data_IF_338959860904
#
_entry.id   IF_338959860904
#
_cell.length_a   1.000
_cell.length_b   1.000
_cell.length_c   1.000
_cell.angle_alpha   90.00
_cell.angle_beta   90.00
_cell.angle_gamma   90.00
#
_symmetry.space_group_name_H-M   'P 1'
#
loop_
_entity.id
_entity.type
_entity.pdbx_description
1 polymer ?
#
# COMPACT_ATOMS: atom_id res chain seq x y z
N UNK A 1 22.69 0.32 -0.85
CA UNK A 1 21.84 1.27 -0.45
C UNK A 1 21.16 1.98 -1.49
N UNK A 2 20.23 0.93 -2.20
CA UNK A 2 19.51 1.67 -3.43
C UNK A 2 19.27 3.05 -3.05
N UNK A 3 19.11 4.07 -4.05
CA UNK A 3 18.51 5.78 -3.43
C UNK A 3 17.01 5.06 -4.25
N UNK A 4 16.35 4.84 -3.30
CA UNK A 4 14.92 5.08 -3.95
C UNK A 4 14.47 6.26 -4.38
N UNK A 5 13.36 6.59 -4.80
CA UNK A 5 13.33 7.94 -5.80
C UNK A 5 13.63 8.79 -5.02
N UNK A 6 14.13 9.98 -4.81
CA UNK A 6 14.45 10.69 -3.98
C UNK A 6 13.05 11.31 -3.88
N UNK A 7 11.97 12.21 -2.99
CA UNK A 7 10.92 12.49 -2.42
C UNK A 7 10.47 13.55 -3.00
N UNK A 8 11.73 14.73 -2.94
CA UNK A 8 11.67 16.35 -3.70
C UNK A 8 11.49 16.05 -5.76
N UNK A 9 12.69 14.81 -6.23
CA UNK A 9 12.14 14.63 -7.33
C UNK A 9 11.07 14.38 -7.91
N UNK A 10 10.28 13.37 -7.48
CA UNK A 10 8.93 12.84 -7.24
C UNK A 10 7.80 13.94 -7.12
N UNK A 11 7.81 14.66 -6.39
CA UNK A 11 6.79 15.99 -6.08
C UNK A 11 7.05 16.68 -7.38
N UNK A 12 8.33 17.01 -7.72
CA UNK A 12 8.27 17.76 -8.96
C UNK A 12 8.01 17.85 -10.42
N UNK A 13 8.30 16.28 -10.10
CA UNK A 13 7.78 15.22 -11.95
C UNK A 13 6.31 15.44 -11.96
N UNK A 14 5.55 15.46 -10.81
CA UNK A 14 4.33 15.38 -10.77
C UNK A 14 3.66 17.55 -11.09
N UNK A 15 4.20 17.66 -11.03
CA UNK A 15 3.99 19.53 -10.99
C UNK A 15 3.47 19.73 -9.22
N UNK A 16 3.76 18.80 -8.17
CA UNK A 16 3.55 19.61 -6.85
C UNK A 16 4.53 20.23 -6.30
N UNK A 17 4.02 21.13 -5.47
CA UNK A 17 4.74 22.09 -4.44
C UNK A 17 5.87 21.44 -3.57
N UNK A 18 7.26 20.97 -3.37
CA UNK A 18 7.97 20.44 -2.74
C UNK A 18 7.84 21.66 -1.37
N UNK A 19 7.17 20.31 -0.01
CA UNK A 19 7.32 20.88 1.23
C UNK A 19 7.75 20.24 2.24
N UNK A 20 8.49 20.16 2.98
CA UNK A 20 9.22 19.19 4.24
C UNK A 20 8.06 18.17 4.96
N UNK A 21 7.00 18.99 4.77
CA UNK A 21 5.85 17.49 5.49
C UNK A 21 5.29 16.69 3.94
N UNK A 22 5.66 17.01 2.79
CA UNK A 22 5.33 16.33 1.97
C UNK A 22 6.46 15.13 1.44
N UNK A 23 7.82 15.81 2.00
CA UNK A 23 8.93 14.71 1.73
C UNK A 23 8.97 13.54 2.74
N UNK A 24 8.82 14.07 4.11
CA UNK A 24 8.61 13.14 5.22
C UNK A 24 7.47 12.30 5.47
N UNK A 25 5.95 12.48 4.17
CA UNK A 25 4.86 11.98 4.16
C UNK A 25 5.52 10.87 3.45
N UNK A 26 6.10 11.16 2.11
CA UNK A 26 6.66 10.27 1.05
C UNK A 26 7.85 9.36 1.71
N UNK A 27 9.01 9.71 2.46
CA UNK A 27 9.70 9.02 3.13
C UNK A 27 9.36 8.08 4.06
N UNK A 28 8.32 8.62 4.65
CA UNK A 28 7.70 7.68 5.87
C UNK A 28 6.99 6.48 4.82
N UNK A 29 6.31 6.79 3.89
CA UNK A 29 5.63 5.87 2.61
C UNK A 29 6.36 4.53 2.12
N UNK A 30 7.96 5.09 1.69
CA UNK A 30 8.77 4.56 1.20
C UNK A 30 9.17 3.59 2.36
N UNK A 31 9.34 3.89 3.75
CA UNK A 31 9.77 3.33 4.65
C UNK A 31 8.90 1.70 4.95
N UNK A 32 9.82 0.76 4.79
CA UNK A 32 9.33 -0.63 4.90
C UNK A 32 8.65 -1.28 3.73
N UNK A 33 7.98 -2.20 3.71
CA UNK A 33 7.45 -3.07 3.37
C UNK A 33 5.60 -1.96 2.72
N UNK A 34 6.12 -0.93 3.36
CA UNK A 34 4.97 0.35 2.79
C UNK A 34 3.69 -0.08 2.35
N UNK A 35 2.93 -0.94 3.14
CA UNK A 35 1.22 -0.58 3.88
C UNK A 35 1.18 -0.06 4.72
N UNK A 36 0.40 0.86 4.69
CA UNK A 36 -0.39 1.99 5.74
C UNK A 36 -1.51 2.59 5.67
N UNK A 37 -1.70 2.59 7.19
CA UNK A 37 -3.18 3.78 7.14
C UNK A 37 -2.86 5.14 7.13
N UNK A 38 -3.80 6.15 6.49
CA UNK A 38 -3.56 7.35 6.89
C UNK A 38 -3.02 7.27 8.43
N UNK A 39 -4.16 6.75 9.47
CA UNK A 39 -3.68 6.84 10.88
C UNK A 39 -2.00 6.34 11.46
N UNK A 40 -1.96 5.10 10.82
CA UNK A 40 -0.58 5.03 10.87
C UNK A 40 0.66 5.48 10.22
N UNK A 41 0.58 6.46 8.85
CA UNK A 41 1.07 7.12 8.47
C UNK A 41 1.44 8.69 9.33
N UNK A 42 0.25 9.25 9.93
CA UNK A 42 0.36 10.43 11.06
C UNK A 42 1.04 10.18 11.89
N UNK A 43 1.02 8.94 12.27
CA UNK A 43 1.71 8.28 13.78
C UNK A 43 3.59 8.28 13.62
N UNK A 44 3.78 8.16 12.14
CA UNK A 44 4.94 8.14 12.12
C UNK A 44 5.88 9.75 11.87
N UNK A 45 5.09 10.45 11.44
CA UNK A 45 5.54 11.72 11.41
C UNK A 45 5.82 12.24 12.73
N UNK A 46 7.31 13.32 12.30
CA UNK A 46 7.14 14.71 14.18
C UNK A 46 5.90 15.05 14.35
N UNK A 47 5.99 15.53 15.38
CA UNK A 47 4.85 16.12 15.61
C UNK A 47 4.61 17.61 15.08
N UNK A 48 3.55 18.15 14.85
CA UNK A 48 3.48 19.11 14.30
C UNK A 48 3.34 19.45 12.68
N UNK A 49 3.87 18.26 11.81
CA UNK A 49 4.30 18.12 10.37
C UNK A 49 3.24 18.76 10.02
N UNK A 50 1.80 17.35 10.18
CA UNK A 50 0.49 17.75 9.13
C UNK A 50 -0.37 17.08 10.53
N UNK A 51 -1.49 17.39 10.29
CA UNK A 51 -2.73 17.13 10.58
C UNK A 51 -3.13 15.86 9.87
N UNK A 52 -3.85 15.37 10.43
CA UNK A 52 -4.61 13.89 9.78
C UNK A 52 -5.53 14.04 8.35
N UNK A 53 -6.40 14.95 8.78
CA UNK A 53 -7.04 15.57 7.24
C UNK A 53 -5.65 16.01 6.08
N UNK A 54 -4.85 17.09 6.72
CA UNK A 54 -3.90 17.05 5.67
C UNK A 54 -2.64 15.88 5.19
N UNK A 55 -2.42 14.51 5.87
CA UNK A 55 -2.33 13.68 4.97
C UNK A 55 -3.00 12.49 4.76
N UNK A 56 -5.06 12.59 5.11
CA UNK A 56 -5.66 12.09 4.12
C UNK A 56 -5.44 12.85 2.66
N UNK A 57 -6.19 14.08 2.38
CA UNK A 57 -5.86 14.83 0.77
C UNK A 57 -4.63 14.76 0.03
N UNK A 58 -3.21 14.18 0.98
CA UNK A 58 -1.91 14.03 0.02
C UNK A 58 -1.82 12.45 -0.10
N UNK A 59 -2.45 11.76 0.41
CA UNK A 59 -2.40 10.49 0.04
C UNK A 59 -3.57 10.37 -1.43
N UNK A 60 -4.90 10.48 -1.10
CA UNK A 60 -5.56 10.85 -2.21
C UNK A 60 -5.34 11.44 -3.46
N UNK A 61 -4.26 12.67 -3.37
CA UNK A 61 -3.04 13.22 -3.80
C UNK A 61 -2.63 11.64 -5.25
N UNK A 62 -1.61 11.29 -4.26
CA UNK A 62 -0.67 10.17 -4.84
C UNK A 62 -1.14 9.23 -5.27
N UNK A 63 -2.71 8.84 -4.85
CA UNK A 63 -2.66 7.51 -5.59
C UNK A 63 -3.78 8.54 -6.98
N UNK A 64 -4.45 9.53 -7.18
CA UNK A 64 -4.60 10.40 -8.18
C UNK A 64 -3.62 10.49 -9.14
N UNK A 65 -2.47 10.87 -8.86
CA UNK A 65 -1.24 11.23 -9.49
C UNK A 65 -0.47 9.47 -10.09
N UNK A 66 -1.31 8.31 -9.66
CA UNK A 66 -0.69 7.13 -9.33
C UNK A 66 0.90 6.67 -8.99
N UNK A 67 1.16 7.35 -8.01
CA UNK A 67 2.01 7.32 -7.21
C UNK A 67 2.34 6.13 -5.75
N UNK A 68 0.88 6.56 -5.54
CA UNK A 68 0.46 5.21 -3.97
C UNK A 68 -0.87 4.80 -4.96
N UNK A 69 -0.80 3.17 -4.77
CA UNK A 69 -2.40 2.35 -4.37
C UNK A 69 -3.15 2.16 -3.34
N UNK A 70 -4.19 1.93 -3.60
CA UNK A 70 -5.21 1.98 -1.97
C UNK A 70 -5.63 0.41 -2.26
N UNK A 71 -5.47 -0.29 -1.46
CA UNK A 71 -6.08 -1.43 -0.98
C UNK A 71 -6.72 -1.18 0.53
N UNK A 72 -8.54 -1.98 0.23
CA UNK A 72 -8.76 -1.85 0.91
C UNK A 72 -9.08 -3.25 1.87
N UNK A 73 -9.13 -2.99 3.16
CA UNK A 73 -9.06 -4.17 3.85
C UNK A 73 -10.68 -4.78 4.17
N UNK A 74 -10.82 -6.09 4.85
CA UNK A 74 -12.23 -6.58 4.89
C UNK A 74 -13.25 -5.81 5.50
N UNK A 75 -12.28 -4.58 6.34
CA UNK A 75 -13.23 -3.68 7.62
C UNK A 75 -13.38 -2.91 6.48
N UNK A 76 -13.31 -2.43 5.39
CA UNK A 76 -13.42 -1.36 5.15
C UNK A 76 -12.19 -0.15 5.28
N UNK A 77 -11.13 -0.84 5.85
CA UNK A 77 -9.96 0.48 6.46
C UNK A 77 -9.02 0.74 4.78
N UNK A 78 -8.84 1.59 4.54
CA UNK A 78 -7.95 1.64 3.18
C UNK A 78 -6.27 1.92 4.16
N UNK A 79 -5.40 1.20 3.46
CA UNK A 79 -4.17 0.54 3.41
C UNK A 79 -3.24 1.33 2.08
N UNK A 80 -2.44 2.25 2.19
CA UNK A 80 -1.85 3.01 1.13
C UNK A 80 -0.29 2.22 0.94
N UNK A 81 0.25 2.61 -0.45
CA UNK A 81 1.90 2.09 -0.71
C UNK A 81 2.16 2.35 -1.78
N UNK A 82 3.49 2.91 -1.74
CA UNK A 82 4.11 3.63 -3.13
C UNK A 82 3.82 2.62 -4.05
N UNK A 83 3.62 3.00 -5.34
CA UNK A 83 3.40 2.88 -6.79
C UNK A 83 4.91 3.01 -7.53
N UNK A 84 5.66 1.96 -7.58
CA UNK A 84 7.04 2.57 -8.60
C UNK A 84 7.63 0.96 -9.42
N UNK A 85 8.66 1.88 -9.58
CA UNK A 85 9.27 0.51 -10.40
C UNK A 85 9.85 -0.25 -9.12
N UNK A 86 10.07 -0.14 -8.47
CA UNK A 86 10.56 -0.61 -7.38
C UNK A 86 9.62 -1.30 -6.38
N UNK A 87 8.42 -0.64 -6.38
CA UNK A 87 7.47 -1.56 -5.74
C UNK A 87 5.82 -1.87 -6.42
N UNK A 88 6.53 -2.88 -8.28
CA UNK A 88 5.73 -2.96 -9.05
C UNK A 88 4.31 -3.32 -8.22
N UNK A 89 3.08 -3.80 -9.02
CA UNK A 89 2.07 -4.39 -8.60
C UNK A 89 1.80 -5.87 -8.14
N UNK A 90 1.38 -5.74 -6.99
CA UNK A 90 1.48 -7.63 -6.38
C UNK A 90 0.76 -7.53 -5.67
N UNK A 91 0.18 -8.72 -5.36
CA UNK A 91 -1.11 -9.27 -4.15
C UNK A 91 -0.82 -9.50 -3.05
N UNK A 92 -1.76 -9.33 -2.58
CA UNK A 92 -1.51 -8.98 -0.55
C UNK A 92 -2.03 -10.22 0.04
N UNK A 93 -2.11 -10.97 0.91
CA UNK A 93 -2.74 -11.34 1.61
C UNK A 93 -3.36 -11.05 3.18
N UNK A 94 -4.65 -10.81 3.21
CA UNK A 94 -4.75 -10.35 4.41
C UNK A 94 -5.60 -11.38 5.43
N UNK A 95 -4.92 -11.40 7.03
CA UNK A 95 -5.50 -11.98 7.64
C UNK A 95 -6.89 -11.94 8.14
N UNK A 96 -7.63 -13.30 8.41
CA UNK A 96 -9.09 -12.13 8.90
C UNK A 96 -9.28 -12.95 10.53
N UNK A 97 -8.37 -13.14 11.26
CA UNK A 97 -7.86 -12.83 12.40
C UNK A 97 -7.01 -12.08 13.41
N UNK A 98 -6.20 -11.51 12.94
CA UNK A 98 -5.69 -10.38 13.44
C UNK A 98 -5.73 -9.10 12.49
N UNK A 99 -6.02 -9.12 11.56
CA UNK A 99 -6.25 -8.23 10.27
C UNK A 99 -5.31 -7.84 9.52
N UNK A 100 -3.59 -8.27 9.98
CA UNK A 100 -2.69 -8.03 9.37
C UNK A 100 -2.77 -7.95 7.70
N UNK A 101 -1.75 -7.72 6.96
CA UNK A 101 -2.13 -7.34 5.87
C UNK A 101 -0.62 -8.02 5.43
N UNK A 102 0.16 -8.53 4.41
CA UNK A 102 1.27 -9.05 3.67
C UNK A 102 1.06 -8.79 2.74
N UNK A 103 2.39 -8.36 2.06
CA UNK A 103 2.41 -8.27 0.83
C UNK A 103 3.28 -9.69 -0.05
N UNK A 104 2.50 -10.22 -0.66
CA UNK A 104 3.27 -11.11 -1.55
C UNK A 104 4.40 -10.71 -2.80
N UNK A 105 5.07 -11.70 -3.23
CA UNK A 105 5.39 -11.67 -4.20
C UNK A 105 5.22 -11.18 -5.74
N UNK A 106 5.46 -10.00 -6.73
CA UNK A 106 4.85 -9.85 -7.51
C UNK A 106 4.48 -10.60 -8.67
N UNK A 107 3.50 -10.79 -9.52
CA UNK A 107 3.09 -11.69 -10.73
C UNK A 107 4.23 -11.91 -11.63
N UNK A 108 4.58 -12.82 -12.08
CA UNK A 108 5.66 -13.04 -12.87
C UNK A 108 5.35 -12.43 -14.13
N UNK A 109 5.29 -11.76 -15.38
CA UNK A 109 4.61 -11.45 -16.23
C UNK A 109 3.67 -12.61 -17.11
N UNK A 110 4.16 -14.09 -17.00
CA UNK A 110 3.37 -14.80 -17.59
C UNK A 110 2.25 -15.28 -16.61
N UNK A 111 1.74 -14.98 -15.31
CA UNK A 111 1.11 -15.13 -14.32
C UNK A 111 -0.56 -14.28 -14.88
N UNK A 112 0.36 -12.67 -15.05
CA UNK A 112 -0.70 -11.52 -15.78
C UNK A 112 -1.15 -12.03 -16.65
N UNK A 113 -0.48 -12.79 -17.43
CA UNK A 113 -1.37 -13.10 -18.68
C UNK A 113 -2.76 -14.07 -18.69
N UNK A 114 -2.59 -14.56 -17.18
CA UNK A 114 -3.96 -15.65 -17.09
C UNK A 114 -5.02 -15.01 -16.32
N UNK A 115 -4.87 -13.79 -15.96
CA UNK A 115 -6.25 -12.51 -16.09
C UNK A 115 -7.37 -12.54 -17.22
N UNK A 116 -8.51 -13.09 -16.87
CA UNK A 116 -9.44 -12.49 -17.93
C UNK A 116 -9.16 -11.38 -18.25
N UNK A 117 -9.21 -11.30 -19.59
CA UNK A 117 -9.86 -9.82 -20.10
C UNK A 117 -10.92 -8.70 -19.67
N UNK A 118 -10.83 -8.04 -19.46
CA UNK A 118 -12.54 -7.49 -18.92
C UNK A 118 -12.76 -6.98 -20.57
N UNK A 119 -14.24 -7.60 -20.55
CA UNK A 119 -14.91 -7.83 -21.61
C UNK A 119 -15.97 -6.57 -21.92
N UNK A 120 -16.73 -6.31 -22.86
CA UNK A 120 -17.34 -5.05 -23.29
C UNK A 120 -16.60 -3.89 -23.80
N UNK A 121 -15.09 -4.00 -23.94
CA UNK A 121 -14.33 -3.04 -23.87
C UNK A 121 -13.85 -1.69 -22.61
N UNK A 122 -14.81 -2.41 -21.99
CA UNK A 122 -13.76 -1.26 -20.41
C UNK A 122 -12.12 -1.44 -20.81
N UNK A 123 -12.02 -0.23 -20.47
CA UNK A 123 -10.97 0.58 -20.20
C UNK A 123 -10.19 0.34 -18.69
N UNK A 124 -9.35 -0.67 -18.06
CA UNK A 124 -9.01 -1.45 -17.12
C UNK A 124 -8.01 -0.22 -16.14
N UNK A 125 -7.95 0.16 -15.44
CA UNK A 125 -6.96 0.77 -15.07
C UNK A 125 -6.11 0.49 -13.85
N UNK A 126 -6.65 -0.53 -13.41
CA UNK A 126 -5.62 -1.27 -11.91
C UNK A 126 -6.31 -2.65 -11.99
N UNK A 127 -5.90 -3.31 -11.12
CA UNK A 127 -5.82 -4.31 -10.54
C UNK A 127 -5.16 -4.89 -9.22
N UNK A 128 -6.35 -4.97 -8.55
CA UNK A 128 -5.98 -5.46 -7.72
C UNK A 128 -6.13 -6.89 -6.65
N UNK A 129 -5.13 -7.35 -6.52
CA UNK A 129 -5.73 -9.40 -5.77
C UNK A 129 -5.16 -9.31 -4.05
N UNK A 130 -6.31 -9.72 -3.34
CA UNK A 130 -6.18 -9.77 -2.14
C UNK A 130 -6.74 -11.39 -1.29
N UNK A 131 -6.05 -12.21 -1.27
CA UNK A 131 -6.39 -13.11 -0.89
C UNK A 131 -6.30 -13.18 0.83
N UNK A 132 -7.75 -13.91 1.38
CA UNK A 132 -7.70 -13.42 2.89
C UNK A 132 -8.11 -14.79 3.35
N UNK A 133 -7.81 -15.25 4.53
CA UNK A 133 -7.35 -16.52 5.16
C UNK A 133 -7.14 -16.09 6.76
N UNK A 134 -6.48 -17.49 7.47
CA UNK A 134 -5.90 -16.98 8.67
C UNK A 134 -4.13 -17.25 8.24
N UNK A 135 -3.38 -16.12 8.79
CA UNK A 135 -2.06 -16.71 8.30
C UNK A 135 -1.04 -17.52 9.67
N UNK A 136 -0.46 -18.07 9.30
CA UNK A 136 0.52 -19.08 9.47
C UNK A 136 1.08 -18.72 11.58
N UNK A 137 1.07 -17.33 12.17
CA UNK A 137 1.12 -17.23 13.03
C UNK A 137 -0.70 -17.49 14.07
N UNK A 138 -1.48 -17.19 13.39
CA UNK A 138 -2.94 -17.15 13.87
C UNK A 138 -3.17 -18.78 13.63
N UNK A 139 -3.03 -19.80 12.73
CA UNK A 139 -2.78 -20.51 12.62
C UNK A 139 -2.12 -21.57 13.63
N UNK A 140 -0.61 -21.37 13.92
CA UNK A 140 0.00 -21.91 15.09
C UNK A 140 -0.20 -22.06 16.29
N UNK A 141 -1.45 -20.53 16.34
CA UNK A 141 -1.71 -20.75 18.02
C UNK A 141 -3.02 -21.66 17.84
N UNK A 142 -3.84 -21.28 16.99
CA UNK A 142 -5.42 -22.55 16.72
C UNK A 142 -5.17 -23.87 17.72
N UNK A 143 -3.63 -24.49 16.37
CA UNK A 143 -3.02 -25.57 16.81
C UNK A 143 -2.80 -26.49 18.54
N UNK A 144 -2.25 -24.77 19.05
CA UNK A 144 -2.10 -25.27 20.43
C UNK A 144 -3.19 -25.62 21.41
N UNK A 145 -4.01 -24.62 21.34
CA UNK A 145 -5.01 -24.38 22.15
C UNK A 145 -6.28 -25.65 21.61
N UNK A 146 -6.18 -26.32 20.53
CA UNK A 146 -6.78 -27.88 20.57
C UNK A 146 -5.56 -29.10 21.34
N UNK A 147 -4.54 -28.56 21.73
CA UNK A 147 -3.76 -29.68 21.75
C UNK A 147 -3.88 -29.90 23.83
N UNK A 148 -4.90 -28.70 24.52
CA UNK A 148 -4.72 -28.61 25.47
C UNK A 148 -6.42 -29.17 26.30
#
# INVERSE_FOLDING_TARGET
MEKFCEAASVLKSIGIRVTQARILMLEALHSGCGLFTAQALHGKLPGGTADLATVYRFLALLVREKLAREITGTDGVLYYEMACSHNPSHPHFECRKCGRIYCLPAFQPEERMRFPACPHGHGVESVSVVYRGTCSACRATAEKEDKE
#
